data_IF_712417936512
#
_entry.id   IF_712417936512
#
_cell.length_a   1.000
_cell.length_b   1.000
_cell.length_c   1.000
_cell.angle_alpha   90.00
_cell.angle_beta   90.00
_cell.angle_gamma   90.00
#
_symmetry.space_group_name_H-M   'P 1'
#
loop_
_entity.id
_entity.type
_entity.pdbx_description
1 polymer ?
#
# COMPACT_ATOMS: atom_id res chain seq x y z
N UNK A 1 69.62 -7.38 25.17
CA UNK A 1 70.18 -8.21 25.08
C UNK A 1 69.05 -9.34 26.33
N UNK A 2 68.42 -10.27 25.89
CA UNK A 2 67.03 -11.62 26.43
C UNK A 2 66.12 -10.66 26.92
N UNK A 3 64.92 -10.69 26.22
CA UNK A 3 64.03 -11.64 26.87
C UNK A 3 62.91 -11.90 25.74
N UNK A 4 62.96 -12.87 24.90
CA UNK A 4 62.04 -13.25 23.66
C UNK A 4 62.28 -14.56 24.12
N UNK A 5 61.24 -15.18 24.43
CA UNK A 5 60.49 -16.58 25.10
C UNK A 5 59.84 -16.80 25.60
N UNK A 6 58.39 -16.14 25.77
CA UNK A 6 56.99 -16.80 26.58
C UNK A 6 55.51 -15.88 25.90
N UNK A 7 55.61 -16.19 24.75
CA UNK A 7 54.70 -15.54 24.07
C UNK A 7 54.11 -16.31 22.92
N UNK A 8 54.67 -17.65 22.74
CA UNK A 8 54.55 -18.34 21.36
C UNK A 8 53.39 -19.84 22.16
N UNK A 9 53.51 -19.87 23.49
CA UNK A 9 52.27 -21.11 23.70
C UNK A 9 50.92 -20.86 24.88
N UNK A 10 50.88 -19.37 24.14
CA UNK A 10 48.80 -19.14 24.40
C UNK A 10 48.47 -18.75 22.81
N UNK A 11 49.07 -18.67 21.87
CA UNK A 11 48.74 -18.90 21.05
C UNK A 11 48.21 -20.41 20.06
N UNK A 12 48.47 -21.24 20.80
CA UNK A 12 48.43 -22.54 19.88
C UNK A 12 47.59 -23.45 20.75
N UNK A 13 47.17 -22.58 22.00
CA UNK A 13 46.37 -23.29 22.50
C UNK A 13 44.13 -23.46 22.49
N UNK A 14 44.67 -22.55 21.27
CA UNK A 14 43.36 -22.03 20.68
C UNK A 14 42.96 -22.50 18.69
N UNK A 15 43.86 -23.71 18.43
CA UNK A 15 43.57 -24.48 17.43
C UNK A 15 43.12 -25.77 17.53
N UNK A 16 42.62 -25.90 19.00
CA UNK A 16 42.29 -27.65 19.32
C UNK A 16 40.89 -27.16 19.97
N UNK A 17 40.50 -26.30 20.38
CA UNK A 17 38.88 -25.81 21.14
C UNK A 17 38.05 -25.95 20.02
N UNK A 18 37.48 -26.83 19.45
CA UNK A 18 36.35 -27.01 18.77
C UNK A 18 35.63 -25.19 18.58
N UNK A 19 35.79 -24.58 17.48
CA UNK A 19 34.74 -23.53 16.82
C UNK A 19 33.48 -24.02 17.83
N UNK A 20 33.24 -23.40 19.01
CA UNK A 20 32.12 -23.29 19.41
C UNK A 20 31.05 -22.18 18.57
N UNK A 21 30.28 -23.24 18.23
CA UNK A 21 29.34 -22.28 16.96
C UNK A 21 28.61 -21.05 17.54
N UNK A 22 29.03 -19.77 17.26
CA UNK A 22 28.45 -18.54 17.85
C UNK A 22 27.07 -18.56 17.66
N UNK A 23 26.59 -19.03 18.80
CA UNK A 23 24.98 -18.97 18.79
C UNK A 23 24.05 -18.26 18.14
N UNK A 24 24.36 -16.67 17.96
CA UNK A 24 24.36 -15.62 17.04
C UNK A 24 24.05 -15.58 15.93
N UNK A 25 25.25 -16.18 15.10
CA UNK A 25 25.60 -16.61 13.84
C UNK A 25 24.32 -17.98 12.93
N UNK A 26 24.38 -18.53 14.05
CA UNK A 26 23.65 -19.48 13.97
C UNK A 26 22.22 -19.76 13.77
N UNK A 27 21.75 -18.48 14.68
CA UNK A 27 20.51 -17.98 14.65
C UNK A 27 20.02 -17.16 13.18
N UNK A 28 20.79 -16.49 13.17
CA UNK A 28 21.13 -15.37 11.59
C UNK A 28 21.16 -16.13 10.19
N UNK A 29 21.83 -17.30 10.43
CA UNK A 29 21.55 -18.47 9.40
C UNK A 29 20.88 -18.64 9.41
N UNK A 30 19.84 -19.30 10.54
CA UNK A 30 18.55 -20.03 9.91
C UNK A 30 17.63 -18.97 10.04
N UNK A 31 17.03 -17.77 10.54
CA UNK A 31 16.68 -16.61 10.20
C UNK A 31 16.34 -16.64 8.80
N UNK A 32 17.89 -16.08 8.18
CA UNK A 32 18.10 -15.93 6.53
C UNK A 32 17.53 -16.86 5.72
N UNK A 33 17.86 -18.44 6.03
CA UNK A 33 17.02 -19.50 5.14
C UNK A 33 15.85 -19.74 5.28
N UNK A 34 14.89 -19.31 6.59
CA UNK A 34 13.36 -18.67 6.82
C UNK A 34 13.07 -18.34 5.39
N UNK A 35 13.94 -16.18 5.91
CA UNK A 35 13.45 -15.76 4.86
C UNK A 35 13.27 -16.32 3.10
N UNK A 36 14.46 -16.89 2.93
CA UNK A 36 14.47 -17.41 1.51
C UNK A 36 13.03 -18.22 1.06
N UNK A 37 13.09 -19.41 2.11
CA UNK A 37 11.62 -19.84 2.19
C UNK A 37 10.46 -19.73 2.02
N UNK A 38 10.30 -17.89 2.65
CA UNK A 38 8.69 -17.58 2.62
C UNK A 38 9.31 -16.56 0.71
N UNK A 39 10.52 -16.60 -0.09
CA UNK A 39 10.38 -16.11 -0.78
C UNK A 39 10.02 -16.83 -1.82
N UNK A 40 10.34 -18.13 -1.37
CA UNK A 40 9.75 -19.60 -2.47
C UNK A 40 8.35 -19.41 -2.43
N UNK A 41 7.91 -19.36 -1.46
CA UNK A 41 6.58 -19.31 -0.98
C UNK A 41 5.69 -18.23 -2.16
N UNK A 42 6.40 -16.86 -1.70
CA UNK A 42 6.05 -16.00 -2.61
C UNK A 42 5.64 -15.86 -4.03
N UNK A 43 6.89 -17.10 -4.56
CA UNK A 43 7.09 -17.27 -6.17
C UNK A 43 6.03 -18.38 -6.56
N UNK A 44 5.26 -19.12 -5.30
CA UNK A 44 4.65 -20.20 -5.72
C UNK A 44 5.40 -21.71 -5.73
N UNK A 45 6.66 -21.64 -5.28
CA UNK A 45 7.72 -22.78 -5.16
C UNK A 45 7.31 -23.37 -3.71
N UNK A 46 5.98 -24.03 -3.81
CA UNK A 46 5.85 -24.64 -1.94
C UNK A 46 6.34 -25.55 -1.60
N UNK A 47 6.92 -26.56 -2.96
CA UNK A 47 8.00 -27.58 -2.38
C UNK A 47 9.45 -27.36 -2.14
N UNK A 48 9.96 -26.72 -2.91
CA UNK A 48 11.03 -25.98 -2.69
C UNK A 48 11.01 -25.18 -1.03
N UNK A 49 10.15 -24.57 -0.92
CA UNK A 49 9.91 -23.80 0.56
C UNK A 49 10.06 -24.75 1.31
N UNK A 50 9.08 -26.07 1.53
CA UNK A 50 8.84 -26.65 2.46
C UNK A 50 10.21 -27.85 2.80
N UNK A 51 11.25 -28.46 1.68
CA UNK A 51 12.22 -28.92 2.00
C UNK A 51 13.20 -27.95 2.47
N UNK A 52 13.05 -26.71 2.38
CA UNK A 52 14.08 -25.90 2.89
C UNK A 52 13.87 -25.56 4.41
N UNK A 53 12.23 -25.52 4.57
CA UNK A 53 11.60 -25.41 6.33
C UNK A 53 11.92 -26.61 6.78
N UNK A 54 11.92 -27.72 6.48
CA UNK A 54 12.04 -29.14 6.91
C UNK A 54 13.71 -29.36 7.55
N UNK A 55 14.48 -28.68 6.63
CA UNK A 55 16.33 -28.84 7.11
C UNK A 55 16.06 -27.74 7.59
N UNK A 56 15.68 -26.62 7.78
CA UNK A 56 15.95 -25.86 9.23
C UNK A 56 15.31 -26.15 10.76
N UNK A 57 14.21 -27.01 10.66
CA UNK A 57 13.45 -27.53 11.81
C UNK A 57 14.56 -28.96 12.06
N UNK A 58 14.81 -29.80 10.94
CA UNK A 58 15.98 -30.26 11.48
C UNK A 58 17.09 -29.93 12.91
N UNK A 59 17.51 -28.61 12.03
CA UNK A 59 18.57 -28.25 12.95
C UNK A 59 18.12 -26.96 14.05
N UNK A 60 16.94 -26.81 13.89
CA UNK A 60 16.33 -25.76 15.03
C UNK A 60 15.09 -26.07 15.34
N UNK A 61 14.46 -27.29 16.04
CA UNK A 61 13.42 -28.13 15.80
C UNK A 61 12.30 -26.95 16.32
N UNK A 62 12.15 -25.96 17.44
CA UNK A 62 11.73 -24.95 18.42
C UNK A 62 11.73 -23.84 17.31
N UNK A 63 11.89 -23.65 16.22
CA UNK A 63 12.05 -22.19 16.17
C UNK A 63 11.10 -21.53 15.19
N UNK A 64 10.72 -20.52 16.18
CA UNK A 64 8.85 -20.09 15.94
C UNK A 64 8.82 -19.39 14.29
N UNK A 65 9.52 -18.89 13.46
CA UNK A 65 9.25 -18.55 12.53
C UNK A 65 9.57 -19.03 11.46
N UNK A 66 10.07 -20.52 11.63
CA UNK A 66 10.10 -21.75 10.72
C UNK A 66 8.49 -22.38 10.98
N UNK A 67 8.22 -22.66 11.91
CA UNK A 67 6.91 -23.42 11.91
C UNK A 67 5.83 -22.62 12.05
N UNK A 68 5.68 -20.78 11.85
CA UNK A 68 4.80 -20.26 11.25
C UNK A 68 4.94 -20.34 9.62
N UNK A 69 5.28 -20.15 8.86
CA UNK A 69 5.90 -20.85 7.68
C UNK A 69 6.01 -21.72 7.50
N UNK A 70 5.85 -22.63 8.22
CA UNK A 70 5.71 -24.70 7.21
C UNK A 70 4.03 -24.28 7.17
N UNK A 71 3.70 -24.40 8.71
CA UNK A 71 1.82 -24.35 8.65
C UNK A 71 1.31 -24.02 7.37
N UNK A 72 1.67 -22.25 7.30
CA UNK A 72 1.48 -21.80 6.03
C UNK A 72 1.25 -22.62 4.58
N UNK A 73 2.54 -23.08 4.40
CA UNK A 73 2.83 -23.39 3.56
C UNK A 73 1.99 -25.50 3.26
N UNK A 74 1.91 -25.89 4.35
CA UNK A 74 1.16 -26.66 4.41
C UNK A 74 -0.48 -26.60 4.45
N UNK A 75 -0.95 -25.50 4.74
CA UNK A 75 -2.30 -24.77 4.58
C UNK A 75 -2.19 -25.01 2.79
N UNK A 76 -1.22 -23.54 2.16
CA UNK A 76 -1.77 -23.67 0.55
C UNK A 76 -1.45 -25.20 0.22
N UNK A 77 -0.69 -25.83 0.90
CA UNK A 77 -0.55 -27.17 0.16
C UNK A 77 -2.01 -28.39 0.12
N UNK A 78 -2.70 -27.83 1.35
CA UNK A 78 -3.74 -28.50 1.72
C UNK A 78 -3.45 -29.36 2.31
N UNK A 79 -2.70 -29.74 3.07
CA UNK A 79 -1.82 -30.98 4.05
C UNK A 79 -2.40 -30.11 5.29
N UNK A 80 -3.80 -30.68 5.53
CA UNK A 80 -4.56 -29.64 7.19
C UNK A 80 -4.04 -30.37 8.59
N UNK A 81 -3.82 -31.78 8.38
CA UNK A 81 -3.27 -32.76 9.19
C UNK A 81 -2.03 -32.45 9.95
N UNK A 82 -0.91 -32.44 8.73
CA UNK A 82 0.27 -31.79 9.00
C UNK A 82 -0.07 -30.51 9.80
N UNK A 83 -0.85 -29.61 9.16
CA UNK A 83 -0.63 -28.22 9.50
C UNK A 83 -0.98 -27.67 11.33
N UNK A 84 -1.88 -28.69 11.19
CA UNK A 84 -2.76 -29.01 12.86
C UNK A 84 -1.20 -29.40 13.48
N UNK A 85 -0.64 -30.17 13.38
CA UNK A 85 -0.04 -30.75 13.81
C UNK A 85 1.20 -29.53 14.41
N UNK A 86 1.75 -29.15 13.04
CA UNK A 86 2.67 -27.82 13.26
C UNK A 86 2.13 -26.76 13.96
N UNK A 87 1.17 -26.34 14.02
CA UNK A 87 0.40 -25.31 14.65
C UNK A 87 0.61 -25.57 16.23
N UNK A 88 -0.04 -26.76 16.27
CA UNK A 88 -0.26 -27.61 17.84
C UNK A 88 1.39 -27.52 18.27
N UNK A 89 2.52 -27.54 17.48
CA UNK A 89 3.73 -27.90 18.48
C UNK A 89 3.85 -26.10 18.50
N UNK A 90 3.62 -24.95 17.23
CA UNK A 90 4.11 -23.75 17.66
C UNK A 90 3.25 -23.14 19.20
N UNK A 91 2.03 -22.99 19.27
CA UNK A 91 1.75 -23.06 20.11
C UNK A 91 2.08 -23.76 21.69
N UNK A 92 2.35 -25.12 21.80
CA UNK A 92 3.36 -25.56 23.12
C UNK A 92 4.40 -24.61 23.16
N UNK A 93 5.02 -23.98 22.44
CA UNK A 93 6.35 -23.29 22.70
C UNK A 93 6.05 -22.07 22.68
N UNK A 94 5.26 -20.94 21.98
CA UNK A 94 4.95 -19.98 22.22
C UNK A 94 3.40 -19.28 22.43
N UNK A 95 2.94 -19.87 23.87
CA UNK A 95 0.90 -19.34 24.44
C UNK A 95 1.03 -18.40 24.39
N UNK A 96 -0.58 -18.24 24.07
CA UNK A 96 -0.47 -16.87 23.83
C UNK A 96 -0.24 -15.76 22.92
N UNK A 97 0.37 -16.01 22.34
CA UNK A 97 0.73 -15.08 21.02
C UNK A 97 -0.61 -15.28 20.19
N UNK A 98 -1.21 -13.85 19.89
CA UNK A 98 -2.53 -13.36 19.08
C UNK A 98 -2.36 -14.45 17.53
N UNK A 99 -0.67 -13.92 17.12
CA UNK A 99 -1.39 -14.24 15.44
C UNK A 99 -1.03 -15.80 15.37
N UNK A 100 -0.47 -16.47 16.23
CA UNK A 100 -0.59 -18.17 16.69
C UNK A 100 -1.86 -18.70 16.77
N UNK A 101 -2.69 -17.61 17.47
CA UNK A 101 -4.36 -18.45 18.11
C UNK A 101 -5.16 -18.35 17.05
N UNK A 102 -4.67 -16.54 15.74
CA UNK A 102 -5.22 -16.65 14.59
C UNK A 102 -4.93 -18.00 13.41
N UNK A 103 -3.64 -18.09 13.47
CA UNK A 103 -3.05 -19.20 11.94
C UNK A 103 -3.59 -20.43 12.61
N UNK A 104 -4.17 -21.04 14.20
CA UNK A 104 -4.95 -22.39 14.68
C UNK A 104 -5.99 -22.11 14.50
N UNK A 105 -6.99 -20.95 14.55
CA UNK A 105 -8.27 -20.78 14.13
C UNK A 105 -8.08 -20.75 12.84
N UNK A 106 -7.62 -20.59 11.73
CA UNK A 106 -7.52 -20.66 10.28
C UNK A 106 -7.47 -22.00 10.06
N UNK A 107 -6.44 -23.10 11.14
CA UNK A 107 -6.21 -24.43 10.41
C UNK A 107 -7.81 -25.47 10.58
N UNK A 108 -7.74 -25.13 11.75
CA UNK A 108 -8.99 -25.44 12.25
C UNK A 108 -10.71 -25.19 10.93
N UNK A 109 -10.58 -23.77 10.76
CA UNK A 109 -11.69 -23.41 9.65
C UNK A 109 -11.23 -24.36 7.88
N UNK A 110 -10.19 -24.16 7.99
CA UNK A 110 -9.41 -24.61 6.21
C UNK A 110 -9.81 -26.44 6.38
N UNK A 111 -9.66 -26.99 7.40
CA UNK A 111 -10.07 -28.14 8.02
C UNK A 111 -11.48 -28.53 8.11
N UNK A 112 -12.55 -27.75 8.41
CA UNK A 112 -13.98 -28.14 8.46
C UNK A 112 -14.13 -27.59 6.52
N UNK A 113 -13.71 -26.28 6.32
CA UNK A 113 -14.53 -25.76 5.10
C UNK A 113 -13.14 -25.92 4.02
N UNK A 114 -12.65 -27.24 3.42
CA UNK A 114 -11.16 -27.06 2.50
C UNK A 114 -11.15 -26.56 1.02
N UNK A 115 -12.23 -25.91 0.59
CA UNK A 115 -12.55 -24.89 -0.58
C UNK A 115 -13.43 -24.20 -0.69
N UNK A 116 -13.82 -22.99 -1.55
CA UNK A 116 -12.81 -21.85 -1.88
C UNK A 116 -13.40 -20.92 -0.69
N UNK A 117 -12.35 -20.15 -0.48
CA UNK A 117 -12.89 -18.92 0.47
C UNK A 117 -12.02 -18.31 1.16
N UNK A 118 -10.16 -18.15 0.76
CA UNK A 118 -9.18 -18.12 1.95
C UNK A 118 -9.31 -16.27 2.89
N UNK A 119 -9.97 -15.68 2.27
CA UNK A 119 -10.60 -14.08 2.90
C UNK A 119 -11.48 -14.28 3.65
N UNK A 120 -12.57 -15.59 3.77
CA UNK A 120 -13.75 -15.57 4.04
C UNK A 120 -13.21 -16.62 5.53
N UNK A 121 -12.37 -17.14 5.43
CA UNK A 121 -11.62 -18.14 6.20
C UNK A 121 -11.04 -17.48 7.52
N UNK A 122 -9.91 -16.65 6.64
CA UNK A 122 -9.27 -15.81 7.48
C UNK A 122 -9.79 -15.00 8.46
N UNK A 123 -11.21 -14.26 7.73
CA UNK A 123 -11.96 -13.58 8.21
C UNK A 123 -12.35 -14.17 9.65
N UNK A 124 -13.04 -15.34 9.45
CA UNK A 124 -14.09 -16.34 10.36
C UNK A 124 -12.93 -16.28 11.97
N UNK A 125 -11.40 -17.09 11.24
CA UNK A 125 -10.51 -17.27 12.08
C UNK A 125 -10.32 -16.03 13.18
N UNK A 126 -9.55 -15.12 12.25
CA UNK A 126 -9.71 -13.57 13.18
C UNK A 126 -10.77 -13.39 14.11
N UNK A 127 -12.01 -13.04 13.76
CA UNK A 127 -13.22 -12.94 14.18
C UNK A 127 -14.08 -13.82 15.56
N UNK A 128 -13.36 -15.37 15.35
CA UNK A 128 -13.03 -16.61 16.13
C UNK A 128 -12.32 -16.09 17.55
N UNK A 129 -11.40 -15.50 17.33
CA UNK A 129 -10.28 -15.51 18.14
C UNK A 129 -10.77 -14.20 18.77
N UNK A 130 -11.35 -13.30 18.73
CA UNK A 130 -12.01 -12.01 19.09
C UNK A 130 -11.57 -10.83 18.55
N UNK A 131 -10.63 -10.71 17.26
CA UNK A 131 -9.92 -10.05 16.67
C UNK A 131 -8.87 -9.14 17.12
N UNK A 132 -7.93 -9.71 17.54
CA UNK A 132 -6.52 -9.38 18.17
C UNK A 132 -5.92 -8.23 17.29
N UNK A 133 -5.38 -7.30 17.93
CA UNK A 133 -4.19 -6.46 16.83
C UNK A 133 -3.23 -6.63 16.72
N UNK A 134 -2.59 -7.54 15.64
CA UNK A 134 -1.56 -8.59 14.88
C UNK A 134 -0.35 -6.91 14.85
N UNK A 135 -0.75 -5.80 14.90
CA UNK A 135 0.17 -4.76 14.64
C UNK A 135 1.58 -4.98 15.76
N UNK A 136 1.43 -5.12 16.98
CA UNK A 136 2.34 -5.36 18.15
C UNK A 136 2.68 -7.13 17.84
N UNK A 137 1.97 -7.93 17.11
CA UNK A 137 2.62 -9.11 17.50
C UNK A 137 3.87 -9.65 16.93
N UNK A 138 4.12 -10.77 16.71
CA UNK A 138 5.79 -10.89 16.09
C UNK A 138 5.47 -11.14 14.87
N UNK A 139 5.76 -10.36 13.99
CA UNK A 139 5.92 -10.64 12.28
C UNK A 139 6.36 -12.02 12.22
N UNK A 140 4.86 -12.62 11.13
CA UNK A 140 5.92 -13.07 10.07
C UNK A 140 7.08 -13.24 9.60
N UNK A 141 7.71 -13.92 9.42
CA UNK A 141 9.42 -13.65 8.98
C UNK A 141 9.27 -13.56 7.47
N UNK A 142 9.36 -12.28 6.44
CA UNK A 142 9.62 -11.47 5.60
C UNK A 142 10.79 -11.91 4.15
N UNK A 143 9.81 -12.01 3.28
CA UNK A 143 10.95 -12.64 1.96
C UNK A 143 12.46 -11.74 2.12
N UNK A 144 13.12 -12.11 1.51
CA UNK A 144 14.19 -11.80 1.27
C UNK A 144 14.09 -10.42 0.18
N UNK A 145 14.57 -9.04 0.21
CA UNK A 145 14.91 -8.05 -0.66
C UNK A 145 15.33 -9.02 -2.27
N UNK A 146 14.22 -8.57 -2.95
CA UNK A 146 14.98 -8.47 -4.11
C UNK A 146 16.62 -7.99 -4.34
N UNK A 147 16.99 -8.57 -5.02
CA UNK A 147 18.76 -8.17 -5.63
C UNK A 147 18.50 -7.36 -7.06
N UNK A 148 17.59 -6.61 -7.50
CA UNK A 148 17.82 -6.19 -8.51
C UNK A 148 16.45 -5.34 -8.33
N UNK A 149 15.96 -4.03 -8.39
CA UNK A 149 14.50 -3.02 -8.27
C UNK A 149 13.86 -3.16 -9.01
N UNK A 150 12.70 -3.15 -9.43
CA UNK A 150 12.10 -3.51 -10.18
C UNK A 150 11.93 -2.13 -11.49
N UNK A 151 11.91 -1.38 -10.83
CA UNK A 151 12.16 -0.05 -11.79
C UNK A 151 13.39 -0.06 -12.90
N UNK A 152 15.06 -1.17 -12.18
CA UNK A 152 16.16 -0.99 -12.93
C UNK A 152 15.53 -2.23 -14.12
N UNK A 153 14.78 -3.74 -13.92
CA UNK A 153 14.44 -4.39 -15.01
C UNK A 153 13.44 -3.49 -15.89
N UNK A 154 12.94 -3.08 -15.63
CA UNK A 154 12.04 -2.30 -16.61
C UNK A 154 13.06 -1.30 -17.26
N UNK A 155 13.78 -0.61 -17.13
CA UNK A 155 14.45 0.53 -17.54
C UNK A 155 15.56 -0.33 -18.33
N UNK A 156 15.65 -1.05 -18.48
CA UNK A 156 17.00 -2.09 -18.99
C UNK A 156 16.12 -2.74 -20.79
N UNK A 157 14.88 -2.89 -20.78
CA UNK A 157 14.32 -3.45 -21.33
C UNK A 157 13.59 -2.77 -22.34
N UNK A 158 13.09 -1.93 -21.98
CA UNK A 158 12.04 -0.48 -22.77
C UNK A 158 12.73 0.94 -22.84
N UNK A 159 12.26 1.54 -23.55
CA UNK A 159 12.57 3.23 -23.37
C UNK A 159 11.28 3.97 -23.62
N UNK A 160 9.91 3.20 -23.39
CA UNK A 160 8.94 3.67 -23.80
C UNK A 160 8.37 5.21 -22.34
N UNK A 161 8.45 6.06 -22.44
CA UNK A 161 7.67 6.74 -21.10
C UNK A 161 7.00 6.35 -20.50
N UNK A 162 5.96 5.81 -20.73
CA UNK A 162 4.32 5.15 -20.02
C UNK A 162 4.80 4.41 -19.36
N UNK A 163 5.52 3.16 -19.86
CA UNK A 163 6.12 2.09 -19.39
C UNK A 163 6.81 2.54 -18.09
N UNK A 164 7.92 2.96 -18.07
CA UNK A 164 8.98 3.45 -17.72
C UNK A 164 8.28 4.01 -16.33
N UNK A 165 7.40 5.80 -16.68
CA UNK A 165 6.77 5.92 -15.28
C UNK A 165 5.86 5.54 -14.77
N UNK A 166 5.03 4.25 -15.17
CA UNK A 166 3.91 2.96 -14.82
C UNK A 166 4.90 2.54 -13.47
N UNK A 167 6.39 2.05 -13.93
CA UNK A 167 7.27 1.54 -13.61
C UNK A 167 8.59 2.00 -11.73
N UNK A 168 7.92 3.57 -12.46
CA UNK A 168 8.65 4.78 -11.45
C UNK A 168 7.21 4.93 -10.15
N UNK A 169 5.77 4.61 -10.73
CA UNK A 169 5.13 4.60 -9.44
C UNK A 169 4.68 3.16 -8.90
N UNK A 170 5.50 1.84 -9.41
CA UNK A 170 4.98 1.10 -8.42
C UNK A 170 6.36 1.20 -7.65
N UNK A 171 7.56 1.51 -7.78
CA UNK A 171 9.26 1.43 -7.19
C UNK A 171 9.65 2.12 -6.38
N UNK A 172 9.24 3.34 -7.15
CA UNK A 172 9.72 4.98 -7.03
C UNK A 172 10.63 5.12 -7.99
N UNK A 173 11.50 6.44 -7.73
CA UNK A 173 12.65 7.30 -8.98
C UNK A 173 13.51 7.81 -7.88
N UNK A 174 14.93 7.28 -8.59
CA UNK A 174 16.00 8.26 -8.28
C UNK A 174 15.63 9.64 -8.88
N UNK A 175 15.93 10.36 -8.37
CA UNK A 175 16.33 11.90 -9.33
C UNK A 175 16.66 11.77 -10.55
N UNK A 176 17.79 11.25 -11.06
CA UNK A 176 18.24 10.64 -12.29
C UNK A 176 16.92 10.51 -13.17
N UNK A 177 16.34 9.59 -12.90
CA UNK A 177 14.83 8.96 -13.00
C UNK A 177 13.43 9.85 -13.55
N UNK A 178 13.79 10.47 -12.74
CA UNK A 178 12.78 11.67 -12.55
C UNK A 178 13.25 13.00 -13.65
N UNK A 179 14.26 13.20 -13.62
CA UNK A 179 14.90 14.16 -14.81
C UNK A 179 14.52 13.71 -15.78
N UNK A 180 15.21 12.42 -16.37
CA UNK A 180 14.69 11.55 -17.59
C UNK A 180 13.14 11.55 -18.05
N UNK A 181 12.30 11.36 -16.89
CA UNK A 181 10.82 11.96 -16.60
C UNK A 181 10.23 12.71 -17.60
N UNK A 182 10.78 13.89 -16.52
CA UNK A 182 10.25 15.08 -16.81
C UNK A 182 10.86 15.61 -18.31
N UNK A 183 12.01 14.98 -19.05
CA UNK A 183 12.66 15.42 -20.23
C UNK A 183 11.11 14.91 -21.34
N UNK A 184 10.85 13.36 -20.50
CA UNK A 184 10.09 12.43 -21.98
C UNK A 184 8.20 13.00 -22.16
N UNK A 185 7.95 14.01 -20.71
CA UNK A 185 6.68 14.26 -20.73
C UNK A 185 5.70 14.34 -21.43
N UNK A 186 6.15 14.96 -22.95
CA UNK A 186 5.71 15.74 -23.92
C UNK A 186 5.35 14.28 -24.88
N UNK A 187 6.08 12.94 -24.37
CA UNK A 187 5.51 11.82 -25.27
C UNK A 187 4.50 10.96 -24.58
N UNK A 188 3.81 11.50 -23.22
CA UNK A 188 2.94 10.78 -22.44
C UNK A 188 1.60 11.21 -23.12
N UNK A 189 0.77 9.99 -23.94
CA UNK A 189 -0.15 10.32 -24.33
C UNK A 189 -1.75 9.50 -23.89
N UNK A 190 -1.32 8.84 -23.01
CA UNK A 190 -3.26 8.27 -22.07
C UNK A 190 -2.97 9.18 -21.02
N UNK A 191 -4.31 9.93 -20.86
CA UNK A 191 -4.89 11.01 -20.42
C UNK A 191 -4.78 11.07 -18.79
N UNK A 192 -4.67 9.69 -18.16
CA UNK A 192 -4.68 9.34 -16.82
C UNK A 192 -3.35 9.27 -16.59
N UNK A 193 -2.49 8.86 -17.15
CA UNK A 193 -0.78 9.05 -17.24
C UNK A 193 -0.08 10.54 -17.02
N UNK A 194 -1.29 11.51 -17.53
CA UNK A 194 -0.69 12.55 -17.90
C UNK A 194 -1.38 13.38 -16.67
N UNK A 195 -2.61 13.22 -15.97
CA UNK A 195 -2.73 13.46 -14.52
C UNK A 195 -2.16 12.87 -13.67
N UNK A 196 -1.81 11.60 -13.62
CA UNK A 196 -0.87 10.99 -12.32
C UNK A 196 0.67 11.80 -12.67
N UNK A 197 1.00 11.99 -13.75
CA UNK A 197 2.57 13.08 -14.29
C UNK A 197 2.44 14.46 -13.98
N UNK A 198 1.26 15.21 -14.06
CA UNK A 198 1.02 16.62 -13.44
C UNK A 198 1.02 16.20 -11.62
N UNK A 199 0.75 15.20 -11.13
CA UNK A 199 0.58 15.56 -9.88
C UNK A 199 1.91 14.85 -9.09
N UNK A 200 1.78 13.94 -9.38
CA UNK A 200 4.04 13.41 -9.63
C UNK A 200 4.96 14.66 -9.82
N UNK A 201 4.75 15.70 -10.21
CA UNK A 201 5.54 16.44 -10.60
C UNK A 201 4.77 17.88 -9.69
N UNK A 202 4.09 17.78 -8.51
CA UNK A 202 3.82 18.44 -7.76
C UNK A 202 4.78 19.56 -6.65
N UNK A 203 5.19 20.53 -6.26
CA UNK A 203 5.86 21.01 -5.67
C UNK A 203 6.26 20.16 -4.23
N UNK A 204 7.11 20.39 -3.77
CA UNK A 204 7.67 19.63 -2.35
C UNK A 204 7.94 20.89 -1.69
N UNK A 205 7.61 20.12 -0.43
CA UNK A 205 7.83 21.68 0.42
C UNK A 205 9.86 21.32 1.04
N UNK A 206 10.21 22.28 1.32
CA UNK A 206 11.49 22.57 1.34
C UNK A 206 12.05 22.73 0.55
N UNK A 207 13.62 22.62 0.54
CA UNK A 207 14.60 22.98 -0.67
C UNK A 207 14.67 21.56 -1.63
N UNK A 208 14.12 21.52 -2.96
CA UNK A 208 13.97 20.67 -3.80
C UNK A 208 14.92 20.89 -4.95
N UNK A 209 15.80 20.00 -4.91
CA UNK A 209 16.98 20.15 -6.17
C UNK A 209 16.62 19.64 -7.35
N UNK A 210 15.13 19.50 -7.88
CA UNK A 210 14.76 19.32 -8.95
C UNK A 210 13.78 20.50 -8.81
N UNK A 211 13.37 21.07 -7.94
CA UNK A 211 12.24 22.39 -8.65
C UNK A 211 12.02 23.23 -9.80
N UNK A 212 13.32 23.03 -10.48
CA UNK A 212 12.74 23.65 -11.83
C UNK A 212 12.62 22.46 -12.78
N UNK A 213 13.17 21.52 -13.10
CA UNK A 213 12.79 20.65 -13.44
C UNK A 213 10.79 20.14 -13.79
N UNK A 214 10.77 19.83 -12.05
CA UNK A 214 9.37 19.75 -11.91
C UNK A 214 8.44 20.78 -12.40
N UNK A 215 8.51 22.10 -12.23
CA UNK A 215 8.00 23.29 -12.71
C UNK A 215 8.61 22.74 -14.55
N UNK A 216 9.03 22.95 -14.95
CA UNK A 216 8.73 22.45 -16.87
C UNK A 216 8.29 21.79 -17.38
N UNK A 217 8.50 20.12 -16.52
CA UNK A 217 7.49 19.11 -16.92
C UNK A 217 5.88 19.35 -16.40
N UNK A 218 5.43 20.41 -15.24
CA UNK A 218 4.09 20.55 -15.07
C UNK A 218 3.82 21.73 -16.37
N UNK A 219 4.83 22.99 -16.98
CA UNK A 219 4.18 23.29 -17.79
C UNK A 219 3.83 22.81 -19.03
N UNK A 220 4.65 21.58 -19.54
CA UNK A 220 4.10 21.45 -20.80
C UNK A 220 3.10 19.67 -20.18
N UNK A 221 3.26 19.42 -19.45
CA UNK A 221 1.61 18.49 -18.99
C UNK A 221 0.59 19.66 -19.25
N UNK A 222 0.69 20.87 -18.51
CA UNK A 222 -0.72 21.81 -18.03
C UNK A 222 -0.88 22.03 -19.38
N UNK A 223 -0.04 22.42 -20.61
CA UNK A 223 -0.48 22.10 -22.11
C UNK A 223 -1.20 21.05 -22.46
N UNK A 224 -1.50 20.01 -22.33
CA UNK A 224 -2.02 18.85 -22.76
C UNK A 224 -3.52 18.87 -22.10
N UNK A 225 -3.39 18.84 -20.92
CA UNK A 225 -4.42 18.42 -19.83
C UNK A 225 -5.63 19.47 -19.99
N UNK A 226 -5.01 21.08 -20.31
CA UNK A 226 -6.37 21.78 -20.06
C UNK A 226 -6.90 21.98 -21.53
N UNK A 227 -6.77 21.28 -22.75
CA UNK A 227 -7.75 21.09 -23.80
C UNK A 227 -8.84 20.01 -23.35
N UNK A 228 -7.87 18.90 -22.72
CA UNK A 228 -8.72 17.18 -22.00
C UNK A 228 -9.67 17.91 -21.01
N UNK A 229 -9.16 18.08 -19.87
CA UNK A 229 -10.26 18.77 -19.38
C UNK A 229 -11.59 19.52 -19.39
N UNK A 230 -11.49 20.08 -19.79
CA UNK A 230 -12.50 21.43 -20.49
C UNK A 230 -13.56 20.52 -20.98
N UNK A 231 -13.30 19.24 -21.66
CA UNK A 231 -14.29 18.08 -21.89
C UNK A 231 -14.97 17.10 -21.69
N UNK A 232 -14.36 17.06 -20.09
CA UNK A 232 -13.82 15.95 -19.05
C UNK A 232 -15.49 15.91 -17.91
N UNK A 233 -16.33 15.33 -18.03
CA UNK A 233 -17.00 15.01 -17.22
C UNK A 233 -16.96 14.41 -15.55
N UNK A 234 -15.43 14.80 -15.61
CA UNK A 234 -14.78 14.02 -14.10
C UNK A 234 -14.38 15.18 -13.49
N UNK A 235 -14.46 15.62 -12.37
CA UNK A 235 -14.24 16.58 -11.42
C UNK A 235 -12.77 17.24 -10.87
N UNK A 236 -11.42 15.59 -11.00
CA UNK A 236 -10.00 15.19 -10.33
C UNK A 236 -9.30 16.41 -11.44
N UNK A 237 -9.65 16.22 -12.76
CA UNK A 237 -8.50 17.00 -13.79
C UNK A 237 -8.96 18.67 -13.77
N UNK A 238 -10.00 19.21 -13.67
CA UNK A 238 -10.01 20.57 -13.35
C UNK A 238 -9.40 20.41 -11.91
N UNK A 239 -9.89 20.35 -10.51
CA UNK A 239 -9.75 20.64 -9.66
C UNK A 239 -7.74 20.20 -9.64
N UNK A 240 -7.49 19.45 -10.01
CA UNK A 240 -5.62 19.31 -10.29
C UNK A 240 -4.90 20.32 -10.69
N UNK A 241 -5.56 21.07 -12.01
CA UNK A 241 -5.16 22.04 -12.61
C UNK A 241 -5.80 23.30 -11.71
N UNK A 242 -6.95 23.55 -11.07
CA UNK A 242 -6.82 24.35 -10.44
C UNK A 242 -6.11 24.55 -9.21
N UNK A 243 -5.82 23.87 -8.54
CA UNK A 243 -5.14 23.74 -7.35
C UNK A 243 -4.06 23.57 -7.34
N UNK A 244 -2.77 22.89 -8.33
CA UNK A 244 -1.48 22.03 -8.26
C UNK A 244 -0.59 22.78 -8.42
N UNK A 245 -0.54 24.48 -8.69
CA UNK A 245 0.41 25.36 -8.67
C UNK A 245 0.62 25.59 -7.54
N UNK A 246 -0.66 25.98 -7.02
CA UNK A 246 -0.82 27.17 -5.79
C UNK A 246 -0.52 26.22 -4.00
N UNK A 247 0.22 26.96 -3.28
CA UNK A 247 0.72 26.49 -1.91
C UNK A 247 -0.06 26.15 -1.22
N UNK A 248 -0.12 25.20 -0.84
CA UNK A 248 -0.72 24.11 0.12
C UNK A 248 -1.85 25.08 1.41
N UNK A 249 -1.32 25.95 1.85
CA UNK A 249 -1.71 26.71 2.62
C UNK A 249 -2.26 27.97 2.20
N UNK A 250 -2.04 28.48 0.83
CA UNK A 250 -2.80 30.00 0.03
C UNK A 250 -4.11 29.55 0.55
N UNK A 251 -5.06 31.08 1.10
CA UNK A 251 -6.36 31.23 0.62
C UNK A 251 -6.77 30.86 -0.68
N UNK A 252 -8.04 30.35 -0.62
CA UNK A 252 -9.07 30.80 -1.97
C UNK A 252 -9.09 31.91 -1.95
N UNK A 253 -9.03 32.48 -3.63
CA UNK A 253 -9.69 33.96 -3.97
C UNK A 253 -10.71 33.96 -4.36
N UNK A 254 -11.40 35.03 -4.51
CA UNK A 254 -12.56 34.84 -4.74
C UNK A 254 -13.02 34.16 -6.29
N UNK A 255 -11.84 34.50 -6.99
CA UNK A 255 -12.13 33.68 -8.46
C UNK A 255 -12.18 32.14 -8.39
N UNK A 256 -11.43 31.39 -7.28
CA UNK A 256 -11.54 30.04 -6.88
C UNK A 256 -13.04 29.55 -6.56
N UNK A 257 -13.58 30.33 -6.35
CA UNK A 257 -15.10 29.79 -5.42
C UNK A 257 -15.88 29.59 -6.62
N UNK A 258 -16.42 30.53 -7.74
CA UNK A 258 -16.91 30.13 -9.00
C UNK A 258 -16.40 28.42 -9.73
N UNK A 259 -15.45 28.74 -9.87
CA UNK A 259 -14.60 27.92 -10.46
C UNK A 259 -14.65 26.54 -9.76
N UNK A 260 -14.61 26.15 -8.21
CA UNK A 260 -14.74 24.89 -7.30
C UNK A 260 -16.35 24.77 -7.36
N UNK A 261 -17.44 25.86 -7.46
CA UNK A 261 -18.23 25.37 -7.67
C UNK A 261 -19.03 24.75 -9.12
N UNK A 262 -18.24 24.95 -10.12
CA UNK A 262 -18.53 24.83 -11.77
C UNK A 262 -18.15 23.19 -11.94
N UNK A 263 -16.75 22.70 -11.28
CA UNK A 263 -16.05 21.49 -10.66
C UNK A 263 -17.02 20.51 -10.04
N UNK A 264 -17.84 21.31 -8.83
CA UNK A 264 -18.26 20.68 -7.63
C UNK A 264 -19.85 20.40 -8.72
N UNK A 265 -20.35 20.77 -10.03
CA UNK A 265 -21.44 20.47 -10.91
C UNK A 265 -21.27 19.57 -11.82
N UNK A 266 -20.09 18.84 -11.66
CA UNK A 266 -19.80 17.28 -12.89
C UNK A 266 -19.89 16.66 -12.31
N UNK A 267 -20.67 15.46 -12.89
CA UNK A 267 -21.58 14.59 -12.18
C UNK A 267 -20.66 13.59 -11.54
N UNK A 268 -19.21 13.11 -11.94
CA UNK A 268 -18.11 12.21 -10.69
C UNK A 268 -17.25 12.79 -10.83
N UNK A 269 -16.14 12.70 -9.68
CA UNK A 269 -15.39 12.97 -8.99
C UNK A 269 -13.77 11.90 -10.60
N UNK A 270 -13.83 11.00 -10.36
CA UNK A 270 -13.02 10.57 -11.72
C UNK A 270 -14.05 9.40 -12.30
N UNK A 271 -13.13 8.68 -13.12
CA UNK A 271 -13.29 7.67 -14.37
C UNK A 271 -13.25 6.83 -13.96
N UNK A 272 -11.34 6.46 -13.82
CA UNK A 272 -11.35 5.16 -13.84
C UNK A 272 -11.14 4.51 -12.44
N UNK A 273 -11.79 3.38 -12.12
CA UNK A 273 -11.39 3.02 -11.16
C UNK A 273 -10.36 2.04 -10.47
N UNK A 274 -9.93 1.83 -9.34
CA UNK A 274 -8.96 1.36 -8.77
C UNK A 274 -8.61 -0.48 -9.78
N UNK A 275 -9.13 -1.06 -10.11
CA UNK A 275 -9.49 -2.18 -10.88
C UNK A 275 -8.96 -2.07 -12.35
N UNK A 276 -9.19 -0.80 -12.75
CA UNK A 276 -8.86 -0.20 -14.16
C UNK A 276 -7.52 -0.25 -14.30
N UNK A 277 -7.06 0.84 -13.67
CA UNK A 277 -5.80 1.38 -13.03
C UNK A 277 -4.99 0.18 -13.02
N UNK A 278 -5.28 -0.92 -12.10
CA UNK A 278 -4.18 -1.93 -12.15
C UNK A 278 -3.95 -2.66 -13.32
N UNK A 279 -5.31 -3.14 -14.18
CA UNK A 279 -5.65 -3.64 -15.49
C UNK A 279 -4.54 -2.74 -16.78
N UNK A 280 -4.59 -1.69 -16.71
CA UNK A 280 -3.94 -0.67 -17.86
C UNK A 280 -2.61 -0.79 -16.78
N UNK A 281 -2.09 -1.02 -15.46
CA UNK A 281 -0.63 -0.94 -15.08
C UNK A 281 0.10 -2.26 -15.64
N UNK A 282 -1.08 -3.07 -15.24
CA UNK A 282 -0.55 -4.65 -16.11
C UNK A 282 -0.26 -4.72 -17.27
N UNK A 283 -1.15 -4.26 -17.96
CA UNK A 283 -1.21 -3.98 -19.55
C UNK A 283 0.10 -3.51 -20.14
N UNK A 284 0.46 -2.29 -19.64
CA UNK A 284 1.30 -1.42 -20.16
C UNK A 284 2.64 -2.13 -19.90
N UNK A 285 3.14 -2.76 -18.76
CA UNK A 285 4.21 -3.72 -18.19
C UNK A 285 4.51 -5.04 -19.25
N UNK A 286 3.24 -5.43 -19.08
CA UNK A 286 2.92 -7.18 -20.58
C UNK A 286 3.70 -6.69 -22.00
N UNK A 287 3.27 -5.84 -22.47
CA UNK A 287 3.40 -4.75 -23.65
C UNK A 287 5.10 -4.95 -23.84
N UNK A 288 6.04 -4.59 -22.76
CA UNK A 288 7.15 -4.10 -22.70
C UNK A 288 7.92 -5.35 -22.25
N UNK A 289 7.22 -6.72 -22.00
CA UNK A 289 7.42 -8.23 -22.09
C UNK A 289 8.03 -7.99 -20.11
N UNK A 290 7.19 -7.10 -19.36
CA UNK A 290 7.43 -6.95 -18.03
C UNK A 290 6.45 -7.84 -17.58
N UNK A 291 7.07 -8.94 -16.49
CA UNK A 291 5.95 -9.57 -15.62
C UNK A 291 6.12 -8.67 -14.13
N UNK A 292 5.35 -7.68 -13.74
CA UNK A 292 5.49 -7.52 -12.25
C UNK A 292 4.91 -8.17 -11.56
N UNK A 293 5.71 -8.49 -10.22
CA UNK A 293 4.56 -9.02 -8.88
C UNK A 293 3.22 -8.31 -8.76
N UNK A 294 1.88 -8.52 -8.35
CA UNK A 294 0.80 -8.35 -8.34
C UNK A 294 1.15 -6.87 -7.16
N UNK A 295 1.64 -6.63 -5.87
CA UNK A 295 2.13 -5.72 -4.97
C UNK A 295 2.48 -4.73 -5.99
N UNK A 296 3.25 -4.64 -6.49
CA UNK A 296 3.91 -3.65 -7.79
C UNK A 296 2.93 -2.67 -8.51
N UNK A 297 2.03 -4.14 -9.33
CA UNK A 297 0.76 -3.23 -10.17
C UNK A 297 -0.42 -2.73 -8.93
N UNK A 298 -0.40 -3.40 -8.15
CA UNK A 298 -1.38 -2.16 -7.11
C UNK A 298 -0.69 -1.12 -6.48
N UNK A 299 0.26 -1.06 -6.45
CA UNK A 299 0.97 -0.11 -5.83
C UNK A 299 1.41 1.42 -6.89
N UNK A 300 1.55 1.10 -8.16
CA UNK A 300 1.37 1.53 -9.51
C UNK A 300 -0.40 2.35 -9.86
N UNK A 301 -1.08 1.47 -9.65
CA UNK A 301 -2.53 1.46 -9.60
C UNK A 301 -3.17 2.64 -8.98
N UNK A 302 -2.74 2.67 -7.28
CA UNK A 302 -2.90 3.60 -6.29
C UNK A 302 -2.28 4.78 -6.44
N UNK A 303 -1.07 4.61 -7.42
CA UNK A 303 -0.28 6.18 -7.05
C UNK A 303 -0.58 6.99 -8.40
N UNK A 304 -1.55 6.18 -9.37
CA UNK A 304 -2.35 6.82 -10.20
C UNK A 304 -3.39 7.35 -9.60
N UNK A 305 -4.23 7.42 -8.51
CA UNK A 305 -5.13 7.45 -7.79
C UNK A 305 -4.85 9.24 -7.71
N UNK A 306 -4.69 10.15 -8.15
CA UNK A 306 -5.13 11.23 -7.75
C UNK A 306 -5.79 11.98 -6.74
N UNK A 307 -4.67 11.86 -5.67
CA UNK A 307 -5.89 12.76 -4.23
C UNK A 307 -5.10 14.15 -3.49
N UNK A 308 -3.89 14.10 -4.28
CA UNK A 308 -3.68 15.60 -3.53
C UNK A 308 -4.42 17.09 -3.69
N UNK A 309 -4.75 16.76 -5.07
CA UNK A 309 -6.12 18.49 -4.95
C UNK A 309 -6.97 18.17 -3.86
N UNK A 310 -7.52 17.04 -4.04
CA UNK A 310 -8.58 16.91 -2.86
C UNK A 310 -7.72 17.74 -1.85
N UNK A 311 -6.43 16.96 -1.01
CA UNK A 311 -5.76 17.15 0.20
C UNK A 311 -5.67 18.61 -0.11
N UNK A 312 -5.24 19.04 -0.72
CA UNK A 312 -4.60 20.81 -1.00
C UNK A 312 -6.00 21.55 -0.71
N UNK A 313 -6.95 21.23 -1.65
CA UNK A 313 -8.59 22.22 -1.45
C UNK A 313 -9.17 22.20 0.40
N UNK A 314 -8.57 21.06 0.65
CA UNK A 314 -9.47 21.16 2.30
C UNK A 314 -8.05 21.61 2.76
N UNK A 315 -6.71 21.78 3.03
CA UNK A 315 -6.34 22.91 3.62
C UNK A 315 -6.56 24.41 3.36
N UNK A 316 -6.59 24.80 1.71
CA UNK A 316 -6.39 26.01 1.17
C UNK A 316 -8.55 26.51 1.67
N UNK A 317 -9.27 25.92 1.65
CA UNK A 317 -10.74 25.83 2.29
C UNK A 317 -10.30 26.51 3.96
N UNK A 318 -9.96 25.88 5.20
CA UNK A 318 -9.67 26.32 6.30
C UNK A 318 -8.12 27.60 6.33
N UNK A 319 -7.23 27.90 5.33
CA UNK A 319 -6.87 29.08 5.25
C UNK A 319 -7.77 30.07 4.94
N UNK A 320 -9.01 29.83 4.64
CA UNK A 320 -9.91 30.79 4.14
C UNK A 320 -11.09 31.09 5.03
N UNK A 321 -11.32 30.80 6.07
CA UNK A 321 -12.45 30.69 6.96
C UNK A 321 -12.77 31.86 7.44
N UNK A 322 -11.93 32.85 7.74
CA UNK A 322 -11.45 34.26 8.48
C UNK A 322 -11.77 35.12 7.37
N UNK A 323 -11.98 34.91 6.19
CA UNK A 323 -11.67 35.82 4.98
C UNK A 323 -12.90 36.20 4.21
N UNK A 324 -14.05 35.12 4.43
CA UNK A 324 -14.78 34.85 3.69
C UNK A 324 -16.28 35.78 4.27
N UNK A 325 -17.55 36.05 3.85
CA UNK A 325 -18.55 37.04 4.03
C UNK A 325 -19.34 35.35 4.33
N UNK A 326 -20.53 35.35 5.39
CA UNK A 326 -21.40 34.43 5.50
C UNK A 326 -21.97 33.94 4.67
N UNK A 327 -22.31 34.18 3.49
CA UNK A 327 -23.04 33.95 2.28
C UNK A 327 -21.49 32.88 1.59
N UNK A 328 -20.45 33.58 1.40
CA UNK A 328 -19.45 32.99 0.27
C UNK A 328 -19.34 31.64 1.55
N UNK A 329 -18.90 31.65 2.69
CA UNK A 329 -18.77 30.88 3.73
C UNK A 329 -19.83 29.19 3.46
N UNK A 330 -21.24 29.70 3.09
CA UNK A 330 -22.34 28.84 3.18
C UNK A 330 -22.23 28.10 1.18
N UNK A 331 -21.78 28.97 0.65
CA UNK A 331 -21.43 28.47 -1.13
C UNK A 331 -20.54 27.74 -1.48
N UNK A 332 -19.14 27.74 -0.27
CA UNK A 332 -18.33 27.12 -0.59
C UNK A 332 -17.95 25.99 0.00
N UNK A 333 -18.89 26.32 1.69
CA UNK A 333 -19.30 24.53 2.50
C UNK A 333 -19.90 23.64 1.50
N UNK A 334 -20.71 24.41 0.63
CA UNK A 334 -21.97 23.30 -0.17
C UNK A 334 -21.47 22.40 -1.29
N UNK A 335 -20.22 23.46 -1.67
CA UNK A 335 -19.09 23.47 -3.25
C UNK A 335 -18.46 22.37 -2.51
N UNK A 336 -17.64 22.21 -1.26
CA UNK A 336 -17.11 21.32 -0.46
C UNK A 336 -17.55 19.75 -0.40
N UNK A 337 -18.60 20.11 0.11
CA UNK A 337 -19.51 18.91 0.79
C UNK A 337 -19.96 18.34 -0.09
N UNK A 338 -20.45 18.95 -1.97
CA UNK A 338 -20.90 17.82 -2.94
C UNK A 338 -19.51 17.21 -3.68
N UNK A 339 -18.35 17.93 -3.57
CA UNK A 339 -17.07 17.41 -4.14
C UNK A 339 -16.67 16.28 -3.24
N UNK A 340 -16.87 16.30 -1.52
CA UNK A 340 -16.53 15.76 -0.99
C UNK A 340 -17.31 14.04 -0.77
N UNK A 341 -18.87 14.44 -1.06
CA UNK A 341 -19.73 13.10 -1.61
C UNK A 341 -19.06 12.24 -2.43
N UNK A 342 -18.58 12.99 -3.73
CA UNK A 342 -18.05 12.07 -5.17
C UNK A 342 -17.23 11.63 -4.67
N UNK A 343 -16.06 12.29 -3.96
CA UNK A 343 -14.99 11.88 -3.78
C UNK A 343 -15.62 10.17 -2.82
N UNK A 344 -16.40 10.48 -2.14
CA UNK A 344 -16.54 9.61 -1.05
C UNK A 344 -17.70 8.56 -1.59
N UNK A 345 -17.99 8.50 -2.82
CA UNK A 345 -18.22 7.67 -3.80
C UNK A 345 -17.22 6.15 -4.41
N UNK A 346 -16.06 6.93 -4.44
CA UNK A 346 -14.95 6.02 -4.84
C UNK A 346 -14.75 4.61 -3.91
N UNK A 347 -14.60 3.93 -4.62
CA UNK A 347 -14.22 2.39 -4.34
C UNK A 347 -12.99 2.01 -3.06
N UNK A 348 -12.15 3.00 -3.15
CA UNK A 348 -10.92 2.80 -1.73
C UNK A 348 -11.32 3.69 -0.78
N UNK A 349 -10.71 2.98 0.70
CA UNK A 349 -10.39 3.48 1.70
C UNK A 349 -9.93 5.12 1.45
N UNK A 350 -9.02 5.28 0.51
CA UNK A 350 -8.14 6.72 0.59
C UNK A 350 -8.88 7.42 -0.11
N UNK A 351 -10.05 7.48 -0.67
CA UNK A 351 -10.95 8.10 -1.25
C UNK A 351 -12.43 8.30 -0.41
N UNK A 352 -12.70 7.47 0.48
CA UNK A 352 -13.75 7.47 1.31
C UNK A 352 -13.60 8.11 2.50
N UNK A 353 -12.03 8.13 3.07
CA UNK A 353 -11.53 9.21 3.86
C UNK A 353 -11.53 10.64 3.86
N UNK A 354 -10.77 10.70 2.49
CA UNK A 354 -10.59 12.26 1.85
C UNK A 354 -12.06 12.76 1.87
N UNK A 355 -12.85 11.76 1.26
CA UNK A 355 -14.50 12.62 0.83
C UNK A 355 -15.29 12.91 2.08
N UNK A 356 -14.88 11.78 3.00
CA UNK A 356 -15.73 12.33 3.99
C UNK A 356 -15.02 13.36 5.09
N UNK A 357 -13.82 13.56 4.79
CA UNK A 357 -13.10 14.96 5.75
C UNK A 357 -13.20 16.15 4.88
N UNK A 358 -13.55 16.08 3.44
CA UNK A 358 -14.01 17.34 3.06
C UNK A 358 -15.41 17.47 3.45
N UNK A 359 -16.53 16.51 3.45
CA UNK A 359 -18.18 16.26 3.92
C UNK A 359 -18.05 16.44 5.37
N UNK A 360 -16.95 16.31 5.62
CA UNK A 360 -17.16 17.30 7.64
C UNK A 360 -16.84 18.89 7.81
N UNK A 361 -16.02 19.43 6.94
CA UNK A 361 -15.82 20.45 6.62
C UNK A 361 -16.87 21.39 5.79
N UNK A 362 -16.98 21.28 4.77
CA UNK A 362 -18.43 21.70 4.45
C UNK A 362 -19.63 21.71 5.14
N UNK A 363 -19.91 20.73 6.10
CA UNK A 363 -20.72 20.57 6.66
C UNK A 363 -21.01 21.73 8.17
N UNK A 364 -19.84 21.67 8.76
CA UNK A 364 -19.17 22.82 9.97
C UNK A 364 -19.46 24.02 9.41
N UNK A 365 -18.87 24.12 7.74
CA UNK A 365 -18.72 25.42 7.18
C UNK A 365 -20.92 25.98 6.88
N UNK A 366 -21.78 25.10 6.75
CA UNK A 366 -23.01 25.19 6.43
C UNK A 366 -23.55 25.53 7.30
N UNK A 367 -23.22 25.41 8.39
CA UNK A 367 -23.63 25.15 10.13
C UNK A 367 -25.02 24.09 10.13
N UNK A 368 -24.61 23.21 8.93
CA UNK A 368 -25.34 22.01 9.04
C UNK A 368 -25.29 20.94 9.90
N UNK A 369 -25.83 20.65 11.29
CA UNK A 369 -25.57 19.98 12.51
C UNK A 369 -25.83 18.78 12.28
N UNK A 370 -27.04 18.33 11.61
CA UNK A 370 -27.61 17.29 11.29
C UNK A 370 -26.63 16.35 10.34
N UNK A 371 -26.13 17.33 9.24
CA UNK A 371 -24.92 16.19 8.27
C UNK A 371 -24.15 16.03 8.80
N UNK A 372 -23.10 16.84 9.92
CA UNK A 372 -22.52 17.24 10.51
C UNK A 372 -21.69 15.84 11.47
N UNK A 373 -23.09 15.49 11.96
CA UNK A 373 -23.24 14.47 12.88
C UNK A 373 -23.38 13.05 12.15
N UNK A 374 -24.00 13.29 10.83
CA UNK A 374 -23.92 11.57 9.69
C UNK A 374 -22.76 11.62 9.46
N UNK A 375 -21.57 12.81 8.75
CA UNK A 375 -20.40 12.32 8.60
C UNK A 375 -19.46 12.34 9.47
N UNK A 376 -19.53 12.95 10.95
CA UNK A 376 -19.21 11.99 11.84
C UNK A 376 -18.43 11.22 12.00
N UNK A 377 -20.17 10.20 12.16
CA UNK A 377 -20.30 8.77 12.54
C UNK A 377 -19.63 7.88 10.82
N UNK A 378 -20.10 7.99 9.89
CA UNK A 378 -19.19 7.70 8.67
C UNK A 378 -17.52 8.20 8.89
N UNK A 379 -16.89 8.91 9.53
CA UNK A 379 -15.54 8.94 9.59
C UNK A 379 -14.97 7.84 10.88
N UNK A 380 -15.92 7.66 11.98
CA UNK A 380 -15.43 7.39 12.87
C UNK A 380 -15.43 5.40 12.48
N UNK A 381 -16.82 4.73 11.86
CA UNK A 381 -16.69 4.30 11.00
C UNK A 381 -15.92 3.30 9.90
N UNK A 382 -15.32 4.22 9.16
CA UNK A 382 -13.72 4.60 8.61
C UNK A 382 -12.49 4.30 9.22
N UNK A 383 -12.80 4.98 10.30
CA UNK A 383 -11.16 4.69 11.20
C UNK A 383 -11.50 3.45 11.41
N UNK A 384 -12.91 3.15 12.15
CA UNK A 384 -12.74 1.46 12.62
C UNK A 384 -12.19 0.70 11.48
N UNK A 385 -12.46 0.71 10.07
CA UNK A 385 -12.37 -0.35 9.30
C UNK A 385 -10.62 0.18 9.36
N UNK A 386 -10.08 1.24 8.86
CA UNK A 386 -8.82 1.56 8.67
C UNK A 386 -7.86 0.91 9.29
N UNK A 387 -8.33 0.94 10.77
CA UNK A 387 -7.49 -0.02 11.87
C UNK A 387 -7.90 -1.41 12.07
N UNK A 388 -8.79 -1.67 11.56
CA UNK A 388 -9.45 -3.19 11.42
C UNK A 388 -8.42 -3.80 10.20
N UNK A 389 -7.72 -3.31 9.44
CA UNK A 389 -7.61 -3.79 8.01
C UNK A 389 -5.79 -3.37 8.15
N UNK A 390 -5.48 -2.31 9.52
CA UNK A 390 -3.97 -2.72 9.99
C UNK A 390 -3.96 -3.91 10.92
N UNK A 391 -4.47 -4.17 11.76
CA UNK A 391 -4.45 -4.75 12.56
C UNK A 391 -3.79 -6.52 12.35
N UNK A 392 -5.26 -6.64 11.22
CA UNK A 392 -4.98 -8.38 10.64
C UNK A 392 -3.57 -8.21 9.87
N UNK A 393 -3.01 -7.27 9.54
CA UNK A 393 -1.71 -7.41 8.82
C UNK A 393 -1.38 -8.11 7.31
N UNK A 394 -2.37 -8.48 6.62
CA UNK A 394 -2.44 -9.71 5.55
C UNK A 394 -1.64 -9.49 4.89
N UNK A 395 -0.85 -8.95 4.51
CA UNK A 395 0.31 -8.20 3.79
C UNK A 395 1.37 -9.10 4.59
N UNK A 396 1.34 -9.69 5.33
CA UNK A 396 2.47 -9.79 6.46
C UNK A 396 2.32 -11.49 6.18
N UNK A 397 0.88 -12.34 6.28
CA UNK A 397 0.90 -14.02 6.17
C UNK A 397 1.78 -14.57 4.97
N UNK A 398 2.27 -15.56 5.39
CA UNK A 398 3.21 -16.09 3.66
C UNK A 398 2.17 -17.21 3.65
N UNK A 399 0.76 -16.28 2.76
CA UNK A 399 -0.08 -16.84 1.84
C UNK A 399 -0.78 -16.67 0.52
N UNK A 400 0.28 -17.46 -0.35
CA UNK A 400 0.11 -16.13 -1.81
C UNK A 400 -1.38 -16.40 -2.16
N UNK A 401 -2.46 -18.07 -1.65
CA UNK A 401 -3.84 -17.84 -2.53
C UNK A 401 -4.53 -16.81 -1.59
N UNK A 402 -4.34 -16.82 -0.16
CA UNK A 402 -4.98 -15.51 0.58
C UNK A 402 -4.87 -14.09 0.03
N UNK A 403 -3.23 -13.20 -0.40
CA UNK A 403 -2.67 -12.67 -1.50
C UNK A 403 -3.68 -12.08 -1.98
N UNK A 404 -4.29 -13.47 -2.86
CA UNK A 404 -4.47 -13.27 -4.50
C UNK A 404 -6.36 -12.73 -4.24
N UNK A 405 -6.43 -13.65 -3.20
CA UNK A 405 -8.07 -13.38 -2.57
C UNK A 405 -8.16 -11.81 -2.36
N UNK A 406 -7.67 -11.03 -1.43
CA UNK A 406 -7.55 -10.42 -0.69
C UNK A 406 -7.42 -9.07 -1.87
N UNK A 407 -6.25 -9.41 -2.48
CA UNK A 407 -6.30 -8.08 -4.12
C UNK A 407 -7.70 -8.10 -4.68
N UNK A 408 -7.95 -9.40 -5.19
CA UNK A 408 -8.74 -9.30 -6.08
C UNK A 408 -10.62 -8.67 -5.56
N UNK A 409 -10.49 -8.88 -4.10
CA UNK A 409 -11.43 -7.95 -3.48
C UNK A 409 -11.55 -6.80 -3.71
N UNK A 410 -9.70 -6.28 -2.80
CA UNK A 410 -9.75 -4.81 -3.29
C UNK A 410 -10.30 -4.29 -4.59
N UNK A 411 -9.92 -5.01 -5.79
CA UNK A 411 -9.50 -4.40 -6.96
C UNK A 411 -11.21 -4.02 -6.77
N UNK A 412 -12.17 -5.19 -6.89
CA UNK A 412 -13.43 -5.29 -7.10
C UNK A 412 -14.17 -3.67 -6.38
N UNK A 413 -13.96 -4.22 -5.00
CA UNK A 413 -14.21 -2.67 -4.49
C UNK A 413 -13.17 -3.14 -2.87
N UNK A 414 -12.50 -2.31 -2.53
CA UNK A 414 -11.74 -2.43 -1.16
C UNK A 414 -12.57 -1.62 -0.08
N UNK A 415 -13.60 -0.56 -0.38
CA UNK A 415 -14.17 -0.18 0.54
C UNK A 415 -15.44 -1.20 1.15
N UNK A 416 -15.93 -1.73 0.52
CA UNK A 416 -16.68 -2.79 0.73
C UNK A 416 -16.27 -3.86 1.47
N UNK A 417 -14.77 -4.12 0.66
CA UNK A 417 -14.05 -5.66 1.34
C UNK A 417 -13.59 -5.19 3.07
N UNK A 418 -13.08 -3.94 2.90
CA UNK A 418 -12.58 -3.83 4.59
C UNK A 418 -13.64 -3.30 4.98
N UNK A 419 -14.83 -2.77 5.01
CA UNK A 419 -15.85 -2.77 6.07
C UNK A 419 -16.44 -4.02 7.09
N UNK A 420 -16.30 -5.19 5.45
CA UNK A 420 -16.46 -6.36 5.95
C UNK A 420 -15.83 -7.08 7.44
N UNK A 421 -14.97 -6.30 7.74
CA UNK A 421 -13.69 -6.77 8.91
C UNK A 421 -14.42 -6.03 10.51
N UNK A 422 -15.06 -4.81 10.40
CA UNK A 422 -15.98 -4.36 11.56
C UNK A 422 -17.75 -4.33 11.56
N UNK A 423 -17.73 -5.28 10.56
CA UNK A 423 -18.96 -5.83 10.62
C UNK A 423 -18.59 -7.02 11.56
N UNK A 424 -20.49 -7.03 12.41
CA UNK A 424 -20.35 -8.29 13.88
C UNK A 424 -20.16 -9.47 13.27
#
# INVERSE_FOLDING_TARGET
MFQRGYRFLLSLGRLFTGAASNPEALRRRIDAQVSQAVTHVGSGDLARARLELSKVLEEAPGHPGALKVQTCVLLEQGALEEAAQAVARLQSLTPGQPEIAVLAALVEQRSQTPAPGWREALLQAWNRVGRPDLTEAEPFPAPLPGTTAFVEQVWERTQSPEVRFTAMLADGASDARQQWLAAHVAELEDPELLLTAYEYFLPRSGEDALADVRRQARETLRRKLEPLTSRMSESEGPLLLLLGESAKEAPLTQEDIPALERIAALPRFRRTSLAQAYADAKQRLELAAVTAPPLRLLQAAVASMVTDAALILWRRVEATKDRLSAEDRVRLGQTVFTLGARIAEGSTLLERMVGLRQMEQGAEWMGDVEKLAEVKRELEHGRAVAHASSALQVDSWPLPSLHRAWLQASLDDEWKSLSALVTP
#
